data_IF_748612757584
#
_entry.id   IF_748612757584
#
_cell.length_a   1.000
_cell.length_b   1.000
_cell.length_c   1.000
_cell.angle_alpha   90.00
_cell.angle_beta   90.00
_cell.angle_gamma   90.00
#
_symmetry.space_group_name_H-M   'P 1'
#
loop_
_entity.id
_entity.type
_entity.pdbx_description
1 polymer ?
#
# COMPACT_ATOMS: atom_id res chain seq x y z
N UNK A 1 15.97 -17.29 7.67
CA UNK A 1 14.51 -16.86 7.20
C UNK A 1 14.08 -15.06 6.72
N UNK A 2 14.22 -14.99 5.97
CA UNK A 2 13.84 -14.09 5.67
C UNK A 2 12.86 -12.68 5.68
N UNK A 3 11.89 -13.86 6.01
CA UNK A 3 10.82 -12.76 6.51
C UNK A 3 9.60 -13.57 6.27
N UNK A 4 7.93 -13.76 6.66
CA UNK A 4 6.76 -13.70 6.11
C UNK A 4 5.84 -12.79 5.95
N UNK A 5 4.64 -13.47 5.72
CA UNK A 5 3.32 -12.87 4.69
C UNK A 5 2.08 -13.82 5.69
N UNK A 6 1.46 -12.54 6.14
CA UNK A 6 0.15 -13.43 7.27
C UNK A 6 -0.66 -13.23 5.79
N UNK A 7 -2.07 -14.08 5.29
CA UNK A 7 -2.40 -13.81 4.07
C UNK A 7 -3.92 -14.72 4.69
N UNK A 8 -5.10 -14.54 3.42
CA UNK A 8 -6.54 -14.47 4.31
C UNK A 8 -7.04 -15.40 2.26
N UNK A 9 -6.12 -15.16 1.56
CA UNK A 9 -6.07 -16.52 0.28
C UNK A 9 -6.56 -15.01 -0.71
N UNK A 10 -6.37 -13.94 -0.72
CA UNK A 10 -6.07 -12.82 -1.60
C UNK A 10 -4.77 -12.89 -2.04
N UNK A 11 -3.43 -13.35 -1.73
CA UNK A 11 -2.62 -13.44 -2.08
C UNK A 11 -2.19 -13.97 -3.33
N UNK A 12 -1.73 -13.55 -4.22
CA UNK A 12 -1.69 -14.60 -5.56
C UNK A 12 -0.15 -14.61 -5.80
N UNK A 13 0.19 -15.92 -6.21
CA UNK A 13 1.63 -16.04 -6.79
C UNK A 13 2.24 -14.98 -7.46
N UNK A 14 1.54 -14.00 -8.27
CA UNK A 14 2.10 -12.82 -9.15
C UNK A 14 2.09 -11.44 -7.98
N UNK A 15 1.22 -11.40 -6.83
CA UNK A 15 1.30 -10.65 -6.02
C UNK A 15 2.86 -10.79 -5.21
N UNK A 16 2.84 -12.33 -4.83
CA UNK A 16 4.05 -12.98 -3.89
C UNK A 16 5.49 -12.52 -4.74
N UNK A 17 5.40 -12.77 -5.76
CA UNK A 17 6.76 -12.53 -6.85
C UNK A 17 6.85 -10.77 -6.99
N UNK A 18 5.74 -10.16 -6.80
CA UNK A 18 6.16 -8.49 -6.50
C UNK A 18 6.57 -7.99 -5.53
N UNK A 19 6.22 -8.58 -4.32
CA UNK A 19 6.75 -8.40 -3.04
C UNK A 19 7.92 -8.53 -2.68
N UNK A 20 8.38 -9.56 -3.44
CA UNK A 20 9.90 -10.15 -3.40
C UNK A 20 10.60 -9.48 -4.07
N UNK A 21 10.49 -8.99 -5.30
CA UNK A 21 11.05 -8.12 -6.36
C UNK A 21 11.15 -6.43 -5.62
N UNK A 22 10.04 -5.84 -4.73
CA UNK A 22 10.13 -5.00 -3.82
C UNK A 22 11.23 -4.78 -2.90
N UNK A 23 11.08 -5.85 -2.44
CA UNK A 23 12.39 -6.33 -1.16
C UNK A 23 13.92 -7.02 -1.50
N UNK A 24 13.74 -7.74 -2.58
CA UNK A 24 15.05 -8.41 -3.07
C UNK A 24 15.95 -7.95 -4.42
N UNK A 25 17.10 -7.36 -4.24
CA UNK A 25 17.89 -7.05 -5.37
C UNK A 25 18.48 -8.47 -5.70
N UNK A 26 18.25 -8.99 -7.15
CA UNK A 26 18.73 -9.96 -7.67
C UNK A 26 19.02 -9.91 -8.64
N UNK A 27 20.80 -9.24 -9.38
CA UNK A 27 21.03 -9.64 -10.57
C UNK A 27 19.93 -8.81 -11.62
N UNK A 28 20.46 -9.42 -12.66
CA UNK A 28 19.69 -8.68 -13.78
C UNK A 28 18.17 -9.72 -14.24
N UNK A 29 18.15 -10.61 -13.49
CA UNK A 29 17.82 -12.31 -13.69
C UNK A 29 16.33 -12.40 -12.84
N UNK A 30 15.08 -12.82 -12.76
CA UNK A 30 14.26 -13.12 -11.71
C UNK A 30 14.71 -14.15 -10.63
N UNK A 31 14.28 -14.11 -9.45
CA UNK A 31 14.55 -15.11 -8.97
C UNK A 31 13.84 -16.61 -9.14
N UNK A 32 14.28 -17.80 -8.66
CA UNK A 32 13.65 -18.79 -8.85
C UNK A 32 13.03 -19.41 -7.35
N UNK A 33 11.87 -18.75 -7.45
CA UNK A 33 10.90 -19.49 -6.47
C UNK A 33 10.36 -20.98 -6.29
N UNK A 34 10.61 -21.65 -4.79
CA UNK A 34 10.23 -23.11 -4.75
C UNK A 34 9.28 -22.78 -3.31
N UNK A 35 7.81 -23.74 -3.45
CA UNK A 35 8.16 -24.40 -2.43
C UNK A 35 8.79 -25.64 -1.88
N UNK A 36 8.56 -25.60 -0.38
CA UNK A 36 9.27 -26.56 0.32
C UNK A 36 8.63 -27.85 -0.18
N UNK A 37 7.14 -27.74 -0.63
CA UNK A 37 6.17 -29.24 -0.88
C UNK A 37 7.39 -29.65 -2.67
N UNK A 38 7.69 -28.89 -3.12
CA UNK A 38 8.62 -28.93 -4.64
C UNK A 38 8.17 -28.42 -5.19
N UNK A 39 6.90 -27.59 -5.48
CA UNK A 39 6.37 -26.71 -6.69
C UNK A 39 7.50 -25.64 -6.50
N UNK A 40 7.82 -25.51 -7.81
CA UNK A 40 8.28 -24.00 -8.74
C UNK A 40 7.11 -23.15 -8.87
N UNK A 41 7.31 -22.04 -8.49
CA UNK A 41 6.23 -20.77 -8.12
C UNK A 41 6.43 -19.96 -9.65
N UNK A 42 5.41 -19.94 -10.38
CA UNK A 42 5.82 -19.02 -11.71
C UNK A 42 4.07 -18.12 -11.25
N UNK A 43 5.02 -16.91 -11.70
CA UNK A 43 3.85 -15.67 -12.10
C UNK A 43 2.51 -16.48 -12.96
N UNK A 44 0.80 -16.39 -11.57
CA UNK A 44 -0.13 -16.53 -12.05
C UNK A 44 -0.94 -16.00 -11.04
N UNK A 45 -2.28 -15.63 -11.22
CA UNK A 45 -3.46 -15.41 -10.56
C UNK A 45 -3.59 -16.43 -10.05
N UNK A 46 -3.59 -17.59 -9.28
CA UNK A 46 -3.46 -18.36 -8.09
C UNK A 46 -3.26 -18.30 -7.48
N UNK A 47 -3.82 -18.44 -6.04
CA UNK A 47 -3.36 -18.20 -4.79
C UNK A 47 -2.64 -18.75 -4.04
N UNK A 48 -1.94 -18.08 -3.77
CA UNK A 48 -0.37 -18.80 -3.30
C UNK A 48 -1.34 -19.45 -1.63
N UNK A 49 -0.28 -20.71 -2.29
CA UNK A 49 -0.67 -21.66 -0.71
C UNK A 49 0.52 -21.45 0.66
N UNK A 50 -0.57 -21.74 1.68
CA UNK A 50 0.07 -21.01 2.94
C UNK A 50 1.39 -22.46 2.78
N UNK A 51 2.74 -21.40 3.47
CA UNK A 51 4.04 -22.92 3.78
C UNK A 51 4.75 -22.03 3.64
N UNK A 52 5.94 -22.75 3.62
CA UNK A 52 7.39 -22.35 3.48
C UNK A 52 7.76 -22.12 2.05
N UNK A 53 8.85 -21.28 1.56
CA UNK A 53 9.45 -20.81 0.59
C UNK A 53 10.95 -20.75 0.26
N UNK A 54 11.11 -21.64 -0.33
CA UNK A 54 12.96 -21.42 -0.94
C UNK A 54 13.32 -20.29 -2.58
N UNK A 55 14.30 -19.26 -1.53
CA UNK A 55 13.88 -18.34 -3.13
C UNK A 55 15.75 -18.48 -3.37
N UNK A 56 15.58 -18.56 -4.43
CA UNK A 56 17.52 -19.22 -4.91
C UNK A 56 17.52 -17.96 -6.12
N UNK A 57 18.48 -17.63 -5.75
CA UNK A 57 19.78 -16.86 -6.87
C UNK A 57 19.91 -17.51 -8.42
N UNK A 58 19.69 -16.77 -9.51
CA UNK A 58 20.53 -17.38 -10.40
C UNK A 58 21.87 -17.83 -10.69
N UNK A 59 22.56 -18.75 -11.33
CA UNK A 59 23.84 -19.47 -10.68
C UNK A 59 24.83 -18.01 -11.05
N UNK A 60 25.79 -17.56 -10.27
CA UNK A 60 26.44 -16.93 -10.36
C UNK A 60 25.78 -15.03 -9.80
N UNK A 61 24.87 -15.19 -9.16
CA UNK A 61 23.95 -13.98 -8.36
C UNK A 61 23.83 -13.89 -7.04
N UNK A 62 23.98 -12.97 -6.59
CA UNK A 62 23.84 -13.11 -5.02
C UNK A 62 22.23 -12.26 -4.87
N UNK A 63 21.48 -12.77 -3.72
CA UNK A 63 20.62 -11.91 -3.16
C UNK A 63 20.91 -10.94 -2.02
N UNK A 64 20.53 -10.02 -2.25
CA UNK A 64 20.55 -9.12 -1.70
C UNK A 64 19.43 -7.97 -1.16
N UNK A 65 19.18 -7.09 0.05
CA UNK A 65 18.22 -6.72 0.01
C UNK A 65 18.11 -5.28 -0.33
N UNK A 66 17.00 -4.74 -0.90
CA UNK A 66 16.63 -3.35 -1.41
C UNK A 66 17.60 -2.46 -0.33
N UNK A 67 18.17 -1.22 -0.40
CA UNK A 67 18.54 -0.37 -0.08
C UNK A 67 18.04 0.87 0.04
N UNK A 68 16.49 0.84 -0.80
CA UNK A 68 15.90 1.68 -1.17
C UNK A 68 15.24 2.63 -0.03
N UNK A 69 15.85 3.77 0.43
CA UNK A 69 14.46 4.55 1.60
C UNK A 69 13.41 4.25 1.30
N UNK A 70 12.42 3.37 2.87
CA UNK A 70 11.13 3.84 2.89
C UNK A 70 10.73 4.64 3.64
N UNK A 71 9.73 5.29 3.00
CA UNK A 71 9.46 7.31 3.79
C UNK A 71 8.52 6.49 4.81
N UNK A 72 9.58 6.77 6.18
CA UNK A 72 8.90 6.52 7.88
C UNK A 72 7.72 7.36 7.76
N UNK A 73 6.79 7.11 8.41
CA UNK A 73 5.71 7.81 8.56
C UNK A 73 6.21 8.10 9.88
N UNK A 74 5.55 9.32 10.88
CA UNK A 74 5.58 9.95 11.86
C UNK A 74 3.95 9.80 12.13
N UNK A 75 3.58 9.02 13.75
CA UNK A 75 2.44 9.38 13.87
C UNK A 75 1.45 10.42 14.02
N UNK A 76 0.60 10.95 13.01
CA UNK A 76 0.11 11.85 12.77
C UNK A 76 0.25 13.09 13.84
N UNK A 77 1.08 14.24 14.06
CA UNK A 77 0.60 15.46 14.65
C UNK A 77 -0.59 15.55 14.98
N UNK A 78 -2.00 15.13 14.27
CA UNK A 78 -3.56 15.77 14.78
C UNK A 78 -3.53 16.75 15.56
N UNK A 79 -3.15 17.94 14.49
CA UNK A 79 -3.52 19.26 15.64
C UNK A 79 -5.31 19.03 15.63
N UNK A 80 -5.51 18.83 16.96
CA UNK A 80 -7.01 18.92 17.08
C UNK A 80 -7.30 20.34 17.03
N UNK A 81 -8.53 20.16 16.15
CA UNK A 81 -9.35 21.70 15.82
C UNK A 81 -9.84 22.48 14.54
N UNK A 82 -9.03 21.74 13.75
CA UNK A 82 -9.18 22.09 11.95
C UNK A 82 -9.58 20.94 11.04
N UNK A 83 -10.68 20.99 10.22
CA UNK A 83 -10.71 19.66 9.39
C UNK A 83 -9.99 20.18 7.99
N UNK A 84 -9.30 19.62 7.56
CA UNK A 84 -9.19 20.47 5.99
C UNK A 84 -9.38 19.72 5.23
N UNK A 85 -9.32 20.74 4.04
CA UNK A 85 -10.27 20.24 2.98
C UNK A 85 -9.97 18.96 2.09
N UNK A 86 -9.03 18.36 2.52
CA UNK A 86 -8.42 16.73 2.51
C UNK A 86 -9.39 16.04 3.19
N UNK A 87 -9.36 16.23 4.09
CA UNK A 87 -10.41 15.22 4.99
C UNK A 87 -11.51 15.45 4.60
N UNK A 88 -12.24 16.32 4.50
CA UNK A 88 -13.91 16.68 3.56
C UNK A 88 -13.69 16.27 2.82
N UNK A 89 -12.79 16.28 2.18
CA UNK A 89 -12.87 15.72 0.55
C UNK A 89 -12.75 14.28 0.34
N UNK A 90 -11.79 13.99 1.33
CA UNK A 90 -11.80 11.98 1.36
C UNK A 90 -13.18 11.46 1.68
N UNK A 91 -13.85 12.10 2.66
CA UNK A 91 -14.92 11.96 3.87
C UNK A 91 -16.11 11.81 2.42
N UNK A 92 -16.16 13.19 1.51
CA UNK A 92 -17.08 13.35 0.54
C UNK A 92 -17.20 12.25 -0.37
N UNK A 93 -15.75 11.49 -0.86
CA UNK A 93 -15.61 10.40 -1.78
C UNK A 93 -16.04 9.40 -1.20
N UNK A 94 -15.53 9.30 0.00
CA UNK A 94 -15.58 7.43 0.02
C UNK A 94 -16.52 6.89 0.54
N UNK A 95 -17.38 7.68 1.94
CA UNK A 95 -18.30 7.78 2.78
C UNK A 95 -18.10 6.03 3.46
N UNK A 96 -17.07 5.27 3.87
CA UNK A 96 -16.89 4.02 4.07
C UNK A 96 -15.33 3.89 3.93
N UNK A 97 -14.74 3.02 4.98
CA UNK A 97 -13.57 2.17 5.09
C UNK A 97 -12.87 1.89 4.03
N UNK A 98 -12.63 2.38 2.71
CA UNK A 98 -11.69 1.69 1.57
C UNK A 98 -11.60 0.28 1.91
N UNK A 99 -10.45 -0.13 2.78
CA UNK A 99 -10.02 -1.85 3.20
C UNK A 99 -10.90 -2.35 3.65
N UNK A 100 -11.91 -2.12 4.68
CA UNK A 100 -13.25 -3.26 4.84
C UNK A 100 -14.62 -2.93 4.41
N UNK A 101 -14.80 -2.09 3.83
CA UNK A 101 -16.13 -1.90 3.33
C UNK A 101 -17.13 -1.17 4.01
N UNK A 102 -16.40 -1.29 5.58
CA UNK A 102 -17.58 -0.59 6.55
C UNK A 102 -17.80 0.64 6.24
N UNK A 103 -18.94 0.69 6.11
CA UNK A 103 -20.19 1.86 5.47
C UNK A 103 -20.14 3.17 7.21
N UNK A 104 -19.80 4.58 6.96
CA UNK A 104 -19.80 5.36 8.01
C UNK A 104 -21.63 5.39 7.57
N UNK A 105 -22.72 4.79 8.91
CA UNK A 105 -23.87 5.22 8.43
C UNK A 105 -24.14 6.34 9.07
N UNK A 106 -23.46 7.36 10.07
CA UNK A 106 -23.70 8.30 10.08
C UNK A 106 -22.50 9.70 9.61
N UNK A 107 -22.88 9.32 8.60
CA UNK A 107 -22.23 10.41 7.82
C UNK A 107 -23.07 11.56 7.48
N UNK A 108 -24.21 10.77 6.96
CA UNK A 108 -25.26 11.90 7.07
C UNK A 108 -25.29 12.98 7.59
N UNK A 109 -25.24 13.32 9.16
CA UNK A 109 -24.97 13.96 10.13
C UNK A 109 -23.86 14.50 10.41
N UNK A 110 -22.69 14.50 9.46
CA UNK A 110 -21.22 14.87 9.48
C UNK A 110 -20.60 14.35 10.83
N UNK A 111 -20.91 12.85 11.26
CA UNK A 111 -20.50 12.24 12.59
C UNK A 111 -19.12 11.16 11.67
N UNK A 112 -18.25 11.51 12.39
CA UNK A 112 -16.87 10.87 11.69
C UNK A 112 -16.24 10.18 12.44
N UNK A 113 -16.52 10.09 13.81
CA UNK A 113 -15.83 9.67 14.73
C UNK A 113 -15.75 8.34 14.37
N UNK A 114 -14.02 7.65 14.60
CA UNK A 114 -13.72 6.33 14.17
C UNK A 114 -13.55 6.53 12.66
N UNK A 115 -13.69 7.15 11.78
CA UNK A 115 -13.20 6.88 10.51
C UNK A 115 -13.00 8.44 10.27
N UNK A 116 -11.53 7.98 9.62
CA UNK A 116 -10.11 8.73 9.44
C UNK A 116 -9.43 8.61 7.85
N UNK A 117 -9.63 9.98 7.49
CA UNK A 117 -8.70 10.33 6.66
C UNK A 117 -6.93 10.36 6.63
N UNK A 118 -6.55 8.94 5.60
CA UNK A 118 -5.24 8.80 5.62
C UNK A 118 -4.65 9.08 4.33
N UNK A 119 -3.51 9.69 4.46
CA UNK A 119 -2.88 10.44 2.82
C UNK A 119 -2.28 8.75 2.60
N UNK A 120 -2.15 8.39 1.26
CA UNK A 120 -1.39 7.28 0.88
C UNK A 120 0.60 7.87 1.05
N UNK A 121 0.79 9.14 0.12
CA UNK A 121 2.31 9.71 0.59
C UNK A 121 2.20 10.39 1.59
N UNK A 122 3.03 10.04 2.68
CA UNK A 122 2.83 11.02 3.91
C UNK A 122 3.48 12.73 3.70
N UNK A 123 2.22 13.67 4.41
CA UNK A 123 2.35 14.64 4.43
C UNK A 123 3.77 15.56 4.72
N UNK A 124 4.16 14.73 5.64
CA UNK A 124 5.29 15.17 6.52
C UNK A 124 6.60 15.16 4.93
N UNK A 125 6.27 15.09 4.20
CA UNK A 125 7.82 14.47 2.71
C UNK A 125 7.51 14.90 1.70
N UNK A 126 6.58 16.37 1.93
CA UNK A 126 6.28 17.11 0.72
C UNK A 126 7.34 17.47 0.08
N UNK A 127 8.89 17.52 0.54
CA UNK A 127 9.74 17.82 -0.45
C UNK A 127 10.34 17.07 -0.90
N UNK A 128 10.33 15.37 -1.05
CA UNK A 128 10.29 14.34 -0.68
C UNK A 128 9.23 14.19 -2.77
N UNK A 129 8.46 14.30 -2.18
CA UNK A 129 6.83 14.19 -3.26
C UNK A 129 7.33 15.09 -4.52
N UNK A 130 7.47 16.92 -3.81
CA UNK A 130 8.34 17.58 -4.88
C UNK A 130 9.47 17.13 -5.79
N UNK A 131 10.30 17.06 -5.20
CA UNK A 131 12.03 16.43 -5.65
C UNK A 131 12.13 15.14 -6.79
N UNK A 132 10.46 14.32 -6.80
CA UNK A 132 10.52 13.01 -7.33
C UNK A 132 9.17 13.05 -8.31
N UNK A 133 8.73 14.30 -8.40
CA UNK A 133 7.56 14.74 -9.24
C UNK A 133 6.38 13.70 -9.30
N UNK A 134 5.94 13.85 -8.31
CA UNK A 134 5.10 12.62 -7.84
C UNK A 134 3.72 12.97 -7.98
N UNK A 135 3.37 14.10 -7.94
CA UNK A 135 2.47 15.28 -8.72
C UNK A 135 1.70 14.16 -9.85
N UNK A 136 2.64 14.17 -10.68
CA UNK A 136 2.46 13.64 -12.05
C UNK A 136 1.31 12.32 -11.49
N UNK A 137 1.42 11.59 -11.31
CA UNK A 137 0.77 9.91 -10.63
C UNK A 137 -0.64 10.41 -10.28
N UNK A 138 -1.11 11.86 -9.91
CA UNK A 138 -2.53 12.66 -9.85
C UNK A 138 -3.03 12.80 -11.35
N UNK A 139 -4.07 11.63 -11.36
CA UNK A 139 -4.78 11.78 -12.76
C UNK A 139 -5.45 13.20 -12.92
N UNK A 140 -6.61 13.67 -11.96
CA UNK A 140 -7.23 14.45 -12.00
C UNK A 140 -6.94 15.45 -11.40
N UNK A 141 -5.97 16.53 -11.51
CA UNK A 141 -5.57 17.52 -11.31
C UNK A 141 -5.17 18.35 -12.61
N UNK A 142 -6.20 19.48 -12.77
CA UNK A 142 -6.51 20.03 -13.68
C UNK A 142 -5.01 21.19 -14.54
N UNK A 143 -3.54 21.23 -13.49
CA UNK A 143 -2.52 21.60 -14.35
C UNK A 143 -1.51 20.54 -14.07
N UNK A 144 -1.69 19.18 -13.78
CA UNK A 144 -0.85 17.83 -13.63
C UNK A 144 -0.02 17.82 -12.71
N UNK A 145 -0.33 19.43 -11.93
CA UNK A 145 0.87 19.39 -10.71
C UNK A 145 -0.14 19.51 -9.33
N UNK A 146 -0.42 18.18 -8.96
CA UNK A 146 -1.61 18.09 -7.71
C UNK A 146 -0.58 18.22 -6.44
N UNK A 147 -1.71 18.87 -5.22
CA UNK A 147 -0.54 19.21 -4.12
C UNK A 147 -0.54 17.65 -3.39
N UNK A 148 0.48 17.76 -2.62
CA UNK A 148 0.50 16.62 -1.53
C UNK A 148 -0.84 16.40 -0.90
N UNK A 149 -1.69 17.34 -0.81
CA UNK A 149 -3.18 17.51 0.01
C UNK A 149 -3.77 17.22 -1.22
N UNK A 150 -3.54 16.85 -2.49
CA UNK A 150 -4.72 16.11 -3.19
C UNK A 150 -5.33 15.06 -2.46
N UNK A 151 -6.96 15.07 -3.03
CA UNK A 151 -8.09 13.79 -2.36
C UNK A 151 -7.69 12.27 -2.57
N UNK A 152 -6.89 12.55 -3.88
CA UNK A 152 -6.39 11.37 -4.46
C UNK A 152 -5.30 10.96 -3.45
N UNK A 153 -4.22 11.63 -3.28
CA UNK A 153 -2.88 11.18 -2.58
C UNK A 153 -3.47 10.51 -1.17
N UNK A 154 -5.05 10.27 -0.71
CA UNK A 154 -5.53 9.51 0.53
C UNK A 154 -6.81 9.09 0.57
N UNK A 155 -7.63 8.09 1.33
CA UNK A 155 -8.66 7.81 1.69
C UNK A 155 -8.96 7.61 2.68
N UNK A 156 -10.40 7.18 3.13
CA UNK A 156 -10.99 6.79 4.42
C UNK A 156 -10.97 5.43 5.10
N UNK A 157 -10.45 5.26 6.04
CA UNK A 157 -10.06 4.52 6.83
C UNK A 157 -11.22 4.39 8.37
N UNK A 158 -11.17 3.38 8.72
CA UNK A 158 -10.96 2.70 10.42
C UNK A 158 -10.11 3.33 11.10
N UNK A 159 -10.57 4.09 12.09
CA UNK A 159 -9.16 4.59 12.75
C UNK A 159 -8.02 2.94 13.34
N UNK A 160 -8.64 1.73 13.41
CA UNK A 160 -7.50 0.78 13.90
C UNK A 160 -7.31 0.56 12.51
N UNK A 161 -7.70 0.43 11.51
CA UNK A 161 -6.83 0.38 9.94
C UNK A 161 -6.00 1.48 9.68
N UNK A 162 -6.54 2.90 9.92
CA UNK A 162 -5.60 3.70 10.02
C UNK A 162 -4.01 3.31 10.51
N UNK A 163 -4.16 3.01 11.53
CA UNK A 163 -2.86 2.89 12.48
C UNK A 163 -2.24 1.78 11.94
N UNK A 164 -2.84 0.70 11.54
CA UNK A 164 -2.43 -0.42 10.52
C UNK A 164 -1.06 -0.18 9.40
N UNK A 165 -2.25 0.94 8.80
CA UNK A 165 -1.83 1.13 7.67
C UNK A 165 -0.45 2.22 7.55
N UNK A 166 -0.33 3.28 9.28
CA UNK A 166 0.62 4.57 9.24
C UNK A 166 1.65 3.23 9.72
N UNK A 167 1.55 2.21 10.66
CA UNK A 167 2.42 1.19 11.16
C UNK A 167 3.68 0.08 9.94
N UNK A 168 2.63 0.46 8.45
CA UNK A 168 3.39 -0.78 6.61
C UNK A 168 2.41 -2.19 7.73
N UNK A 169 2.11 -2.17 8.98
CA UNK A 169 1.23 -3.61 9.17
C UNK A 169 0.22 -4.23 7.81
N UNK A 170 -0.40 -3.22 6.88
CA UNK A 170 -0.97 -3.69 6.01
C UNK A 170 -0.93 -2.27 4.96
N UNK A 171 -0.85 -2.67 3.42
CA UNK A 171 -0.80 -1.42 2.24
C UNK A 171 -1.49 -2.10 1.34
N UNK A 172 -1.74 -1.29 0.22
CA UNK A 172 -2.11 -1.49 -1.57
C UNK A 172 -1.00 -1.97 -2.43
N UNK A 173 -1.66 -2.95 -2.96
CA UNK A 173 -0.73 -3.10 -4.43
C UNK A 173 -1.61 -2.64 -5.37
N UNK A 174 -1.54 -0.86 -6.24
CA UNK A 174 -2.44 -0.98 -6.72
C UNK A 174 -2.15 -1.18 -7.99
N UNK A 175 -1.12 -2.13 -8.43
CA UNK A 175 -1.31 -3.07 -10.15
C UNK A 175 -2.04 -4.15 -9.84
N UNK A 176 -2.64 -4.59 -8.55
CA UNK A 176 -3.79 -5.64 -8.62
C UNK A 176 -4.90 -5.53 -9.86
N UNK A 177 -5.15 -5.74 -10.57
CA UNK A 177 -5.82 -6.03 -11.37
C UNK A 177 -7.28 -6.68 -11.19
N UNK A 178 -7.71 -6.76 -10.36
CA UNK A 178 -9.00 -7.16 -9.41
C UNK A 178 -9.91 -6.22 -8.72
N UNK A 179 -10.62 -5.31 -9.03
CA UNK A 179 -11.60 -4.58 -8.59
C UNK A 179 -12.72 -6.03 -9.24
N UNK A 180 -13.11 -6.62 -8.02
CA UNK A 180 -14.51 -7.61 -8.08
C UNK A 180 -15.34 -6.34 -7.69
N UNK A 181 -16.30 -5.63 -8.61
CA UNK A 181 -17.64 -5.05 -8.28
C UNK A 181 -18.62 -6.05 -8.18
#
# INVERSE_FOLDING_TARGET
>A
MLGGLFQNGSVTRANFIDMLNIVLVIGSRQPRIKARTGQTISRTTQPLAHGDYDIYAPDGDSIKLSDEPFVLRLPPYRVRGRESDFDMGVRARDGKCVFTGLVNKLAEVDYWVGFEAAHIFPLEKESYWIEHGFSEFITNADSGNAPIQSIQNGFLLEAGSHQLFDDYAISVNPDASGFYT
#
